data_IF_051228314143
#
_entry.id   IF_051228314143
#
_cell.length_a   1.000
_cell.length_b   1.000
_cell.length_c   1.000
_cell.angle_alpha   90.00
_cell.angle_beta   90.00
_cell.angle_gamma   90.00
#
_symmetry.space_group_name_H-M   'P 1'
#
loop_
_entity.id
_entity.type
_entity.pdbx_description
1 polymer ?
#
# COMPACT_ATOMS: atom_id res chain seq x y z
N UNK A 1 -13.04 3.16 -7.23
CA UNK A 1 -14.08 1.59 -6.69
C UNK A 1 -14.00 2.24 -5.07
N UNK A 2 -12.37 1.44 -4.82
CA UNK A 2 -12.33 1.43 -3.05
C UNK A 2 -12.21 3.16 -2.46
N UNK A 3 -11.68 4.33 -3.08
CA UNK A 3 -11.81 5.15 -2.62
C UNK A 3 -13.09 6.15 -2.65
N UNK A 4 -14.35 5.61 -3.63
CA UNK A 4 -15.69 5.95 -3.45
C UNK A 4 -16.48 5.30 -1.94
N UNK A 5 -15.95 3.76 -2.10
CA UNK A 5 -16.57 3.20 -1.07
C UNK A 5 -16.07 4.01 0.52
N UNK A 6 -14.97 4.16 0.88
CA UNK A 6 -14.04 5.08 1.61
C UNK A 6 -14.55 6.03 2.01
N UNK A 7 -14.85 6.99 0.92
CA UNK A 7 -15.78 8.18 0.96
C UNK A 7 -17.19 8.09 1.99
N UNK A 8 -18.05 7.30 1.27
CA UNK A 8 -19.52 6.85 2.18
C UNK A 8 -19.05 6.13 3.17
N UNK A 9 -18.12 5.91 3.42
CA UNK A 9 -18.00 5.37 4.77
C UNK A 9 -17.52 6.37 5.85
N UNK A 10 -16.59 7.35 5.44
CA UNK A 10 -16.55 8.65 6.10
C UNK A 10 -17.78 9.45 6.65
N UNK A 11 -18.53 9.74 5.09
CA UNK A 11 -19.65 10.63 5.06
C UNK A 11 -20.83 9.99 6.59
N UNK A 12 -20.45 8.94 6.48
CA UNK A 12 -21.75 8.14 7.44
C UNK A 12 -21.03 7.70 9.09
N UNK A 13 -19.49 8.14 8.75
CA UNK A 13 -18.87 8.93 10.12
C UNK A 13 -18.63 6.81 10.68
N UNK A 14 -18.08 6.04 9.60
CA UNK A 14 -17.80 4.65 9.93
C UNK A 14 -15.89 4.85 9.74
N UNK A 15 -15.74 5.61 9.11
CA UNK A 15 -14.24 5.39 8.63
C UNK A 15 -13.30 6.91 8.76
N UNK A 16 -11.95 6.77 8.82
CA UNK A 16 -10.87 7.78 8.32
C UNK A 16 -11.12 8.21 6.71
N UNK A 17 -10.21 8.87 6.68
CA UNK A 17 -9.47 9.55 5.10
C UNK A 17 -8.32 8.80 4.81
N UNK A 18 -7.60 8.38 5.97
CA UNK A 18 -6.32 7.64 5.22
C UNK A 18 -6.14 6.20 5.75
N UNK A 19 -5.49 5.86 4.40
CA UNK A 19 -5.70 4.61 4.26
C UNK A 19 -3.90 3.77 4.30
N UNK A 20 -3.86 3.19 5.00
CA UNK A 20 -2.53 2.46 5.29
C UNK A 20 -2.60 0.87 3.69
N UNK A 21 -1.98 1.71 2.44
CA UNK A 21 -2.10 1.12 1.13
C UNK A 21 -1.67 2.13 -0.12
N UNK A 22 -0.99 2.03 -1.32
CA UNK A 22 -0.62 -0.05 -1.13
C UNK A 22 0.35 -0.21 -0.40
N UNK A 23 0.24 -1.87 -0.65
CA UNK A 23 1.90 -2.87 -0.14
C UNK A 23 2.65 -2.75 -1.36
N UNK A 24 3.70 -1.36 -1.70
CA UNK A 24 4.47 -1.63 -2.72
C UNK A 24 6.13 -2.43 -2.47
N UNK A 25 6.18 -3.90 -1.27
CA UNK A 25 7.25 -4.10 -1.25
C UNK A 25 7.37 -5.36 -2.19
N UNK A 26 8.65 -5.95 -2.53
CA UNK A 26 8.54 -6.53 -4.01
C UNK A 26 8.60 -8.10 -2.92
N UNK A 27 8.01 -9.33 -3.60
CA UNK A 27 7.81 -10.45 -3.48
C UNK A 27 9.17 -11.02 -3.46
N UNK A 28 9.90 -10.63 -3.38
CA UNK A 28 11.58 -11.32 -3.30
C UNK A 28 11.67 -12.69 -2.76
N UNK A 29 11.02 -12.66 -1.53
CA UNK A 29 11.16 -14.88 -0.81
C UNK A 29 9.94 -15.07 -1.25
N UNK A 30 9.74 -16.09 -1.81
CA UNK A 30 8.50 -16.44 -2.04
C UNK A 30 7.50 -17.42 -1.01
N UNK A 31 8.86 -17.60 0.38
CA UNK A 31 8.07 -17.79 1.58
C UNK A 31 7.41 -16.50 2.52
N UNK A 32 7.83 -15.67 2.02
CA UNK A 32 7.15 -14.47 2.81
C UNK A 32 5.67 -14.47 3.23
N UNK A 33 5.38 -14.58 4.23
CA UNK A 33 3.61 -14.29 4.41
C UNK A 33 2.88 -13.38 3.97
N UNK A 34 3.34 -12.22 3.53
CA UNK A 34 2.47 -11.11 3.19
C UNK A 34 3.17 -10.67 1.55
N UNK A 35 3.67 -12.03 1.08
CA UNK A 35 3.75 -11.26 -0.38
C UNK A 35 2.63 -11.69 -1.14
N UNK A 36 1.80 -12.33 -0.85
CA UNK A 36 0.32 -11.94 -1.31
C UNK A 36 -0.43 -10.63 -1.22
N UNK A 37 -0.05 -9.64 -0.53
CA UNK A 37 -0.25 -8.54 -0.17
C UNK A 37 0.41 -7.02 -1.41
N UNK A 38 1.32 -7.55 -2.56
CA UNK A 38 2.10 -7.30 -3.18
C UNK A 38 1.71 -7.17 -4.68
N UNK A 39 2.45 -6.86 -5.48
CA UNK A 39 2.35 -6.80 -7.25
C UNK A 39 3.00 -7.75 -7.62
N UNK A 40 3.89 -9.03 -6.63
CA UNK A 40 5.00 -9.71 -7.70
C UNK A 40 5.89 -9.27 -6.96
N UNK A 41 6.98 -10.05 -8.10
CA UNK A 41 8.59 -9.73 -7.94
C UNK A 41 9.21 -8.77 -8.36
N UNK A 42 8.61 -8.03 -9.36
CA UNK A 42 9.48 -7.33 -10.23
C UNK A 42 8.83 -5.62 -10.18
N UNK A 43 10.10 -5.08 -9.62
CA UNK A 43 10.08 -3.62 -9.32
C UNK A 43 9.31 -2.97 -10.25
N UNK A 44 9.45 -2.85 -11.94
CA UNK A 44 9.01 -2.18 -12.37
C UNK A 44 7.63 -1.86 -12.87
N UNK A 45 6.89 -3.38 -12.40
CA UNK A 45 5.33 -3.08 -13.06
C UNK A 45 4.68 -2.72 -11.21
N UNK A 46 5.81 -3.43 -9.87
CA UNK A 46 4.99 -2.91 -8.52
C UNK A 46 5.14 -1.24 -8.68
N UNK A 47 6.66 -0.62 -9.22
CA UNK A 47 6.45 1.10 -9.60
C UNK A 47 5.24 1.43 -10.47
N UNK A 48 4.30 0.48 -11.17
CA UNK A 48 3.29 0.66 -12.17
C UNK A 48 1.93 0.45 -11.95
N UNK A 49 1.58 -0.40 -10.20
CA UNK A 49 0.77 -0.60 -9.54
C UNK A 49 0.48 0.59 -8.64
N UNK A 50 1.63 0.83 -8.20
CA UNK A 50 2.13 1.63 -6.91
C UNK A 50 1.08 2.80 -7.65
N UNK A 51 1.44 3.39 -8.86
CA UNK A 51 1.23 4.74 -9.67
C UNK A 51 -0.08 4.72 -9.82
N UNK A 52 -1.11 3.48 -10.33
CA UNK A 52 -2.39 3.90 -10.39
C UNK A 52 -3.28 3.35 -9.56
N UNK A 53 -2.69 2.76 -8.32
CA UNK A 53 -3.41 2.80 -7.22
C UNK A 53 -3.57 3.31 -6.12
N UNK A 54 -2.85 4.30 -6.10
CA UNK A 54 -2.40 5.73 -5.55
C UNK A 54 -3.44 7.08 -6.25
N UNK A 55 -3.32 7.09 -7.45
CA UNK A 55 -3.96 8.17 -8.36
C UNK A 55 -5.62 7.53 -7.95
N UNK A 56 -5.68 6.24 -7.83
CA UNK A 56 -7.21 5.87 -7.84
C UNK A 56 -7.75 6.16 -6.25
N UNK A 57 -6.66 6.42 -5.69
CA UNK A 57 -7.18 6.78 -3.98
C UNK A 57 -6.73 8.01 -4.17
N UNK A 58 -6.44 8.97 -4.12
CA UNK A 58 -5.99 9.72 -4.25
C UNK A 58 -6.69 11.40 -5.12
N UNK A 59 -7.25 11.03 -6.35
CA UNK A 59 -7.75 11.95 -7.02
C UNK A 59 -9.25 12.02 -6.97
N UNK A 60 -9.71 13.17 -7.91
CA UNK A 60 -11.35 13.73 -7.37
C UNK A 60 -11.58 13.76 -8.87
N UNK A 61 -12.78 13.58 -9.04
CA UNK A 61 -13.26 13.64 -10.50
C UNK A 61 -13.51 14.60 -10.78
N UNK A 62 -13.67 15.57 -10.09
CA UNK A 62 -13.72 17.07 -10.20
C UNK A 62 -12.74 17.89 -10.55
N UNK A 63 -11.73 17.28 -10.78
CA UNK A 63 -10.47 18.13 -11.30
C UNK A 63 -10.02 19.18 -10.64
N UNK A 64 -10.14 19.32 -8.78
CA UNK A 64 -9.69 20.21 -8.00
C UNK A 64 -8.67 19.58 -7.75
N UNK A 65 -7.22 20.20 -8.16
CA UNK A 65 -5.52 19.65 -8.08
C UNK A 65 -5.23 20.07 -6.48
N UNK A 66 -5.74 20.21 -5.61
CA UNK A 66 -5.68 20.95 -4.43
C UNK A 66 -6.50 20.11 -3.31
N UNK A 67 -7.16 19.42 -3.21
CA UNK A 67 -7.92 18.22 -2.76
C UNK A 67 -7.84 17.17 -3.09
N UNK A 68 -7.85 16.12 -1.86
CA UNK A 68 -7.50 14.35 -1.73
C UNK A 68 -8.78 13.55 -1.80
N UNK A 69 -9.05 12.78 -2.37
CA UNK A 69 -10.18 12.11 -2.70
C UNK A 69 -10.15 11.24 -1.36
N UNK A 70 -8.75 10.05 -0.89
CA UNK A 70 -8.83 10.33 0.63
C UNK A 70 -6.73 9.84 0.33
N UNK A 71 -6.54 9.94 1.42
CA UNK A 71 -5.09 10.16 1.55
C UNK A 71 -4.03 8.42 1.58
N UNK A 72 -3.28 8.03 0.30
CA UNK A 72 -2.52 7.05 0.14
C UNK A 72 -1.61 7.06 1.78
N UNK A 73 -0.91 5.67 1.43
CA UNK A 73 0.17 5.54 2.24
C UNK A 73 0.74 4.30 1.53
N UNK A 74 1.76 4.49 0.81
CA UNK A 74 2.94 3.41 0.67
C UNK A 74 3.62 3.35 1.30
N UNK A 75 3.65 1.40 1.39
CA UNK A 75 4.29 0.91 2.46
C UNK A 75 4.82 -0.28 1.96
N UNK A 76 5.80 -0.59 2.98
CA UNK A 76 7.01 -0.76 4.06
C UNK A 76 8.05 -0.22 3.72
N UNK A 77 8.03 1.26 3.75
CA UNK A 77 9.48 2.06 3.29
C UNK A 77 10.82 1.57 4.72
N UNK A 78 11.73 0.77 4.50
CA UNK A 78 12.05 0.00 2.94
C UNK A 78 12.50 -1.64 3.35
N UNK A 79 12.74 -2.41 2.31
CA UNK A 79 13.30 -3.98 2.60
C UNK A 79 12.35 -4.59 3.40
N UNK A 80 11.44 -4.30 3.68
CA UNK A 80 10.33 -5.33 4.37
C UNK A 80 9.73 -6.40 3.48
N UNK A 81 10.63 -7.83 3.65
CA UNK A 81 10.48 -8.99 2.80
C UNK A 81 10.50 -10.15 3.59
N UNK A 82 10.38 -9.85 5.12
CA UNK A 82 10.60 -11.40 6.05
C UNK A 82 9.48 -10.85 7.02
N UNK A 83 8.63 -11.73 8.02
CA UNK A 83 7.92 -11.80 8.76
C UNK A 83 8.61 -12.26 10.06
N UNK A 84 8.78 -14.38 9.47
CA UNK A 84 9.55 -14.50 10.79
C UNK A 84 10.48 -15.99 9.87
N UNK A 85 11.34 -15.99 9.88
CA UNK A 85 12.16 -17.07 8.68
C UNK A 85 13.34 -17.33 9.59
N UNK A 86 13.49 -18.53 9.92
CA UNK A 86 14.55 -19.65 10.63
C UNK A 86 15.15 -18.74 12.15
N UNK A 87 14.13 -18.07 12.55
CA UNK A 87 14.84 -17.12 13.87
C UNK A 87 14.78 -16.27 13.83
N UNK A 88 15.12 -15.12 12.19
CA UNK A 88 14.75 -14.02 12.13
C UNK A 88 13.41 -13.09 11.71
N UNK A 89 13.10 -12.43 12.60
CA UNK A 89 11.89 -11.65 12.85
C UNK A 89 12.16 -10.28 12.54
N UNK A 90 11.20 -9.71 11.61
CA UNK A 90 10.55 -8.35 11.07
C UNK A 90 10.79 -7.51 12.01
N UNK A 91 10.68 -7.43 13.27
CA UNK A 91 11.01 -6.78 14.36
C UNK A 91 12.30 -5.82 14.71
N UNK A 92 13.48 -6.63 14.45
CA UNK A 92 14.60 -6.94 14.56
C UNK A 92 15.65 -6.78 13.44
N UNK A 93 15.15 -7.51 12.37
CA UNK A 93 15.90 -7.69 11.03
C UNK A 93 16.62 -6.18 10.83
N UNK A 94 18.06 -6.60 10.48
CA UNK A 94 18.96 -5.78 10.21
C UNK A 94 18.97 -6.03 8.65
N UNK A 95 18.84 -4.76 7.64
CA UNK A 95 19.23 -5.06 6.02
C UNK A 95 20.47 -4.63 5.75
N UNK A 96 21.37 -4.43 6.44
CA UNK A 96 22.55 -3.89 6.65
C UNK A 96 23.90 -4.79 6.18
#
# INVERSE_FOLDING_TARGET
VVSTEARAMYNVGLAGLTFWSPNINIFRDPRWGRGQETSGEDPFLTSKYAIHYVKGLQQIDSGHPDRLKVAACCKHYTAYDVDNWKGVERYTFNAQ
#
